data_IF_926941780306
#
_entry.id   IF_926941780306
#
_cell.length_a   1.000
_cell.length_b   1.000
_cell.length_c   1.000
_cell.angle_alpha   90.00
_cell.angle_beta   90.00
_cell.angle_gamma   90.00
#
_symmetry.space_group_name_H-M   'P 1'
#
loop_
_entity.id
_entity.type
_entity.pdbx_description
1 polymer ?
#
# COMPACT_ATOMS: atom_id res chain seq x y z
N UNK A 1 -2.37 11.26 -11.49
CA UNK A 1 -2.63 11.08 -10.16
C UNK A 1 -3.19 11.51 -9.12
N UNK A 2 -4.24 11.21 -8.16
CA UNK A 2 -4.87 11.62 -7.45
C UNK A 2 -3.88 12.93 -6.30
N UNK A 3 -2.42 12.45 -6.04
CA UNK A 3 -2.20 13.22 -4.66
C UNK A 3 -1.25 13.94 -5.57
N UNK A 4 -0.36 14.78 -5.30
CA UNK A 4 1.27 15.47 -5.63
C UNK A 4 1.98 15.87 -4.86
N UNK A 5 3.13 16.54 -4.78
CA UNK A 5 4.26 16.48 -4.09
C UNK A 5 4.17 17.55 -2.62
N UNK A 6 3.06 18.19 -3.16
CA UNK A 6 2.34 18.94 -2.10
C UNK A 6 1.76 18.76 -1.15
N UNK A 7 1.95 17.42 -0.45
CA UNK A 7 1.51 16.60 0.11
C UNK A 7 2.63 16.20 1.59
N UNK A 8 3.54 16.51 1.33
CA UNK A 8 4.77 16.15 1.66
C UNK A 8 4.87 17.44 2.84
N UNK A 9 4.28 18.58 2.43
CA UNK A 9 3.95 19.23 3.61
C UNK A 9 2.86 19.37 4.63
N UNK A 10 2.00 18.64 4.02
CA UNK A 10 0.69 18.46 4.17
C UNK A 10 0.13 17.87 5.35
N UNK A 11 1.37 16.25 5.39
CA UNK A 11 0.92 15.05 5.94
C UNK A 11 1.09 15.47 7.60
N UNK A 12 0.72 14.42 8.33
CA UNK A 12 1.30 14.04 10.04
C UNK A 12 1.27 13.07 10.18
N UNK A 13 1.70 12.02 8.88
CA UNK A 13 2.11 10.79 9.33
C UNK A 13 2.78 10.67 7.65
N UNK A 14 4.19 10.05 7.77
CA UNK A 14 4.33 9.12 6.79
C UNK A 14 4.54 7.38 6.96
N UNK A 15 4.01 6.78 5.96
CA UNK A 15 4.38 5.68 6.05
C UNK A 15 4.87 4.95 4.71
N UNK A 16 6.40 4.34 4.90
CA UNK A 16 7.01 4.13 3.57
C UNK A 16 7.10 2.61 4.09
N UNK A 17 6.09 2.49 2.65
CA UNK A 17 6.21 0.61 2.50
C UNK A 17 7.53 0.34 1.47
N UNK A 18 8.68 -0.08 2.16
CA UNK A 18 9.41 -0.79 1.65
C UNK A 18 10.68 0.48 0.49
N UNK A 19 10.28 1.50 1.11
CA UNK A 19 10.67 2.62 0.02
C UNK A 19 11.87 3.07 0.39
N UNK A 20 13.25 2.79 0.30
CA UNK A 20 14.33 3.38 0.61
C UNK A 20 14.60 5.19 0.24
N UNK A 21 13.71 6.30 0.35
CA UNK A 21 13.50 7.27 -0.01
C UNK A 21 14.96 8.33 0.03
N UNK A 22 15.42 7.85 1.43
CA UNK A 22 16.84 8.32 1.47
C UNK A 22 17.79 8.26 0.00
N UNK A 23 18.03 7.31 -0.53
CA UNK A 23 18.84 6.58 -1.32
C UNK A 23 18.33 6.96 -2.78
N UNK A 24 16.96 6.39 -2.82
CA UNK A 24 16.06 6.34 -4.18
C UNK A 24 15.68 7.51 -4.71
N UNK A 25 15.15 8.51 -3.79
CA UNK A 25 14.40 9.68 -3.96
C UNK A 25 14.77 10.74 -3.14
N UNK A 26 16.04 11.10 -3.13
CA UNK A 26 16.08 12.16 -2.22
C UNK A 26 15.95 13.04 -1.72
N UNK A 27 15.60 13.59 -2.86
CA UNK A 27 14.91 15.42 -2.86
C UNK A 27 13.38 15.12 -1.70
N UNK A 28 12.75 14.01 -2.34
CA UNK A 28 11.65 13.98 -1.67
C UNK A 28 11.72 13.54 0.10
N UNK A 29 12.85 13.00 0.25
CA UNK A 29 12.98 12.47 1.15
C UNK A 29 13.61 13.90 1.88
N UNK A 30 13.90 14.77 1.61
CA UNK A 30 14.40 16.11 1.82
C UNK A 30 13.42 16.45 2.47
N UNK A 31 12.25 16.69 2.05
CA UNK A 31 10.55 17.33 1.97
C UNK A 31 10.39 16.55 3.53
N UNK A 32 10.21 15.09 3.44
CA UNK A 32 9.62 14.58 4.82
C UNK A 32 10.68 14.70 5.89
N UNK A 33 12.24 15.03 5.83
CA UNK A 33 13.05 15.66 6.71
C UNK A 33 12.69 16.65 7.45
N UNK A 34 12.51 18.17 6.32
CA UNK A 34 12.11 19.07 7.09
C UNK A 34 10.59 19.09 7.54
N UNK A 35 9.58 18.79 6.83
CA UNK A 35 8.42 18.34 7.28
C UNK A 35 8.75 17.48 8.95
N UNK A 36 8.74 16.79 8.91
CA UNK A 36 9.27 15.80 10.69
C UNK A 36 10.22 16.44 11.49
N UNK A 37 11.18 17.43 11.13
CA UNK A 37 12.17 18.18 12.23
C UNK A 37 11.53 18.91 11.96
N UNK A 38 10.71 19.94 11.69
CA UNK A 38 10.13 21.31 11.75
C UNK A 38 8.60 21.19 12.55
N UNK A 39 7.75 19.92 12.20
CA UNK A 39 7.07 19.88 13.35
C UNK A 39 6.84 19.04 13.81
N UNK A 40 7.10 18.89 15.43
CA UNK A 40 7.42 17.82 16.23
C UNK A 40 6.34 16.87 16.26
N UNK A 41 5.07 17.10 15.97
CA UNK A 41 3.53 16.19 15.94
C UNK A 41 3.81 15.44 14.34
N UNK A 42 4.30 15.55 13.53
CA UNK A 42 4.31 14.60 12.55
C UNK A 42 5.57 13.36 12.77
N UNK A 43 4.81 12.11 11.98
CA UNK A 43 5.80 11.09 12.59
C UNK A 43 6.18 9.98 11.07
N UNK A 44 7.09 9.85 11.46
CA UNK A 44 8.34 8.85 10.40
C UNK A 44 7.54 7.06 10.38
N UNK A 45 7.71 6.61 10.11
CA UNK A 45 7.24 5.12 9.96
C UNK A 45 7.77 4.93 8.89
N UNK A 46 8.63 3.47 9.02
CA UNK A 46 9.90 2.64 7.96
C UNK A 46 9.71 1.70 8.06
N UNK A 47 8.97 1.34 7.23
CA UNK A 47 8.77 -0.51 7.10
C UNK A 47 9.73 -0.85 5.98
N UNK A 48 10.82 -2.36 6.20
CA UNK A 48 11.30 -2.46 5.20
C UNK A 48 12.01 -4.20 5.82
N UNK A 49 12.35 -4.85 4.42
CA UNK A 49 13.06 -6.24 5.22
C UNK A 49 14.53 -6.09 5.80
N UNK A 50 15.00 -5.09 5.61
CA UNK A 50 16.67 -5.11 6.20
C UNK A 50 16.35 -2.86 6.37
N UNK A 51 17.32 -3.13 7.59
CA UNK A 51 17.76 -1.81 8.02
C UNK A 51 18.82 -1.01 6.53
N UNK A 52 18.29 0.68 6.74
CA UNK A 52 18.65 1.47 5.40
C UNK A 52 18.68 2.71 6.38
N UNK A 53 19.00 3.83 5.45
CA UNK A 53 19.54 5.09 5.57
C UNK A 53 17.97 5.97 5.93
N UNK A 54 16.68 5.35 5.75
CA UNK A 54 15.29 6.21 5.50
C UNK A 54 15.33 5.55 7.30
N UNK A 55 15.80 4.38 7.84
CA UNK A 55 15.50 4.39 9.51
C UNK A 55 16.31 5.72 10.71
N UNK A 56 17.08 6.51 9.85
CA UNK A 56 18.20 7.20 10.74
C UNK A 56 17.13 8.55 10.78
N UNK A 57 15.89 8.63 10.47
CA UNK A 57 14.49 9.48 10.27
C UNK A 57 13.46 9.01 11.32
N UNK A 58 13.65 7.65 11.21
CA UNK A 58 11.71 7.14 11.64
C UNK A 58 11.33 7.02 13.67
N UNK A 59 11.04 7.80 13.10
CA UNK A 59 9.94 7.65 14.63
C UNK A 59 9.76 6.01 15.21
N UNK A 60 9.52 5.67 14.46
CA UNK A 60 9.17 4.25 14.11
C UNK A 60 9.38 3.20 12.99
N UNK A 61 10.76 2.41 13.61
CA UNK A 61 10.80 1.51 12.65
C UNK A 61 10.75 -0.33 12.41
N UNK A 62 10.09 -0.92 11.55
CA UNK A 62 9.52 -1.92 11.20
C UNK A 62 10.26 -2.79 10.50
N UNK A 63 11.16 -3.96 10.77
CA UNK A 63 11.79 -5.16 10.27
C UNK A 63 11.15 -5.86 9.77
N UNK A 64 10.48 -6.81 8.59
CA UNK A 64 9.70 -7.56 8.43
C UNK A 64 9.56 -8.90 7.33
N UNK A 65 9.49 -10.02 7.81
CA UNK A 65 9.86 -11.02 6.74
C UNK A 65 9.46 -10.60 5.39
N UNK A 66 9.96 -11.23 4.24
CA UNK A 66 9.91 -10.50 3.06
C UNK A 66 8.51 -11.64 2.64
N UNK A 67 7.12 -10.38 1.92
CA UNK A 67 5.77 -10.65 1.68
C UNK A 67 4.81 -11.01 2.90
N UNK A 68 5.14 -10.68 3.93
CA UNK A 68 4.57 -10.64 5.07
C UNK A 68 3.40 -9.12 4.88
N UNK A 69 3.88 -7.75 4.25
CA UNK A 69 3.25 -6.97 4.48
C UNK A 69 1.98 -6.92 3.98
N UNK A 70 1.92 -8.00 3.01
CA UNK A 70 0.14 -8.04 2.79
C UNK A 70 -0.79 -8.61 4.27
N UNK A 71 -0.36 -9.74 4.99
CA UNK A 71 -0.71 -9.34 6.54
C UNK A 71 -0.80 -8.49 7.49
N UNK A 72 0.64 -7.54 7.06
CA UNK A 72 0.34 -6.42 7.76
C UNK A 72 -1.11 -4.87 7.69
N UNK A 73 -1.24 -5.31 6.15
CA UNK A 73 -2.02 -4.36 5.50
C UNK A 73 -3.41 -5.01 5.81
N UNK A 74 -3.89 -5.92 5.89
CA UNK A 74 -5.03 -7.04 6.17
C UNK A 74 -5.36 -6.54 7.67
N UNK A 75 -4.52 -6.65 8.44
CA UNK A 75 -4.65 -6.48 9.45
C UNK A 75 -4.94 -4.85 10.23
N UNK A 76 -4.29 -3.63 9.27
CA UNK A 76 -4.17 -2.52 9.20
C UNK A 76 -6.10 -2.35 9.46
N UNK A 77 -6.46 -2.81 8.08
CA UNK A 77 -7.95 -2.57 7.78
C UNK A 77 -8.76 -3.65 8.23
N UNK A 78 -8.76 -4.58 9.06
CA UNK A 78 -9.14 -5.24 10.21
C UNK A 78 -9.27 -4.34 11.52
N UNK A 79 -8.38 -3.83 11.73
CA UNK A 79 -8.12 -2.91 13.03
C UNK A 79 -9.17 -1.35 12.94
N UNK A 80 -9.09 -1.08 11.62
CA UNK A 80 -10.11 -0.15 11.16
C UNK A 80 -11.02 -0.59 11.39
N UNK A 81 -11.81 -1.42 11.03
CA UNK A 81 -12.88 -1.66 11.09
C UNK A 81 -13.66 -2.51 12.48
N UNK A 82 -12.63 -2.95 13.16
CA UNK A 82 -12.70 -3.26 14.71
C UNK A 82 -12.86 -2.24 15.53
N UNK A 83 -12.37 -0.93 15.63
CA UNK A 83 -12.50 -0.08 16.55
C UNK A 83 -13.28 1.18 15.83
N UNK A 84 -14.02 0.41 14.90
CA UNK A 84 -15.38 1.75 14.44
C UNK A 84 -15.12 2.80 13.62
N UNK A 85 -13.89 2.81 13.17
CA UNK A 85 -12.78 3.99 12.92
C UNK A 85 -12.98 3.73 10.95
N UNK A 86 -14.43 3.44 10.53
CA UNK A 86 -14.61 3.53 8.89
C UNK A 86 -15.24 4.91 8.57
N UNK A 87 -14.87 5.64 8.13
CA UNK A 87 -15.91 6.65 7.67
C UNK A 87 -16.58 6.44 6.45
N UNK A 88 -17.93 6.37 7.36
CA UNK A 88 -19.15 5.44 6.63
C UNK A 88 -19.40 6.39 5.44
N UNK A 89 -19.42 7.94 6.09
CA UNK A 89 -19.86 8.67 4.51
C UNK A 89 -19.53 8.38 3.08
N UNK A 90 -17.92 8.20 3.68
CA UNK A 90 -16.85 8.18 2.02
C UNK A 90 -17.56 6.94 1.47
N UNK A 91 -17.54 5.55 2.59
CA UNK A 91 -17.34 4.17 1.73
C UNK A 91 -18.56 4.27 1.11
N UNK A 92 -19.94 4.59 1.70
CA UNK A 92 -21.30 4.17 0.95
C UNK A 92 -21.30 5.33 0.07
N UNK A 93 -20.68 6.36 -0.02
CA UNK A 93 -20.56 7.11 -1.91
C UNK A 93 -19.54 7.00 -2.35
N UNK A 94 -18.38 6.34 -2.10
CA UNK A 94 -17.46 6.74 -3.01
C UNK A 94 -16.85 5.23 -3.48
N UNK A 95 -16.85 4.31 -2.47
CA UNK A 95 -16.61 2.72 -2.65
C UNK A 95 -17.59 1.74 -3.35
N UNK A 96 -17.02 0.56 -3.54
CA UNK A 96 -17.12 -0.75 -4.10
C UNK A 96 -16.31 -1.94 -3.23
N UNK A 97 -17.23 -2.85 -2.97
CA UNK A 97 -16.13 -3.84 -2.54
C UNK A 97 -15.95 -4.89 -3.44
N UNK A 98 -14.67 -5.32 -3.73
CA UNK A 98 -14.54 -6.56 -4.84
C UNK A 98 -13.27 -7.46 -3.90
N UNK A 99 -13.39 -9.05 -4.48
CA UNK A 99 -12.85 -10.12 -3.78
C UNK A 99 -11.89 -10.69 -4.93
N UNK A 100 -10.67 -10.88 -5.25
CA UNK A 100 -9.44 -11.58 -6.20
C UNK A 100 -9.85 -12.85 -6.19
N UNK A 101 -9.80 -13.53 -7.01
CA UNK A 101 -9.53 -15.03 -7.02
C UNK A 101 -7.99 -15.16 -6.56
N UNK A 102 -7.79 -15.97 -5.45
CA UNK A 102 -6.91 -16.34 -4.92
C UNK A 102 -5.89 -17.56 -5.83
N UNK A 103 -5.10 -18.04 -5.30
CA UNK A 103 -3.82 -18.95 -5.39
C UNK A 103 -3.95 -18.86 -7.45
N UNK A 104 -3.05 -18.23 -7.68
CA UNK A 104 -3.09 -17.55 -9.10
C UNK A 104 -1.90 -17.83 -9.75
N UNK A 105 -0.86 -19.06 -9.08
CA UNK A 105 0.88 -19.10 -9.25
C UNK A 105 1.38 -17.75 -9.08
N UNK A 106 2.63 -18.07 -10.51
CA UNK A 106 3.55 -16.95 -10.04
C UNK A 106 3.85 -15.92 -11.23
N UNK A 107 3.50 -16.91 -12.65
CA UNK A 107 3.93 -16.16 -13.67
C UNK A 107 4.97 -16.58 -14.20
N UNK A 108 5.41 -18.05 -14.21
CA UNK A 108 6.24 -19.01 -14.42
C UNK A 108 5.82 -19.57 -15.70
N UNK A 109 6.44 -20.02 -16.20
CA UNK A 109 6.66 -21.17 -17.65
C UNK A 109 5.62 -22.19 -17.19
N UNK A 110 4.59 -22.28 -18.00
CA UNK A 110 3.10 -23.44 -17.56
C UNK A 110 3.81 -24.68 -17.22
N UNK A 111 4.74 -25.11 -17.61
CA UNK A 111 5.85 -26.55 -17.26
C UNK A 111 5.92 -26.83 -15.79
N UNK A 112 6.12 -25.25 -15.20
CA UNK A 112 6.46 -25.62 -13.94
C UNK A 112 5.56 -25.84 -13.11
N UNK A 113 6.06 -26.68 -11.99
CA UNK A 113 5.61 -27.30 -10.93
C UNK A 113 4.41 -25.77 -10.22
N UNK A 114 4.91 -25.00 -9.87
CA UNK A 114 4.24 -23.68 -9.23
C UNK A 114 3.17 -23.09 -10.10
N UNK A 115 3.05 -23.64 -11.23
CA UNK A 115 2.84 -22.74 -12.46
C UNK A 115 1.12 -24.16 -12.39
N UNK A 116 1.61 -25.17 -12.34
CA UNK A 116 0.45 -26.87 -12.72
C UNK A 116 0.08 -26.74 -11.06
N UNK A 117 0.58 -26.21 -9.97
CA UNK A 117 -0.24 -26.32 -8.81
C UNK A 117 -1.19 -24.98 -8.61
N UNK A 118 -1.02 -24.42 -9.38
CA UNK A 118 -2.12 -22.45 -8.93
C UNK A 118 -3.79 -23.67 -9.47
N UNK A 119 -4.67 -23.16 -8.50
CA UNK A 119 -6.04 -23.17 -8.95
C UNK A 119 -6.53 -22.37 -9.97
N UNK A 120 -6.33 -21.11 -9.81
CA UNK A 120 -6.62 -19.99 -10.78
C UNK A 120 -5.20 -19.55 -11.39
N UNK A 121 -4.39 -19.74 -12.22
CA UNK A 121 -3.36 -19.29 -12.93
C UNK A 121 -3.37 -18.45 -13.61
N UNK A 122 -2.61 -17.40 -13.51
CA UNK A 122 -3.27 -15.79 -14.14
C UNK A 122 -3.69 -15.37 -14.33
N UNK A 123 -5.00 -15.65 -13.09
CA UNK A 123 -6.36 -15.19 -13.17
C UNK A 123 -6.12 -13.52 -12.35
N UNK A 124 -7.03 -12.49 -13.02
CA UNK A 124 -6.86 -11.67 -12.70
C UNK A 124 -8.09 -11.37 -12.31
N UNK A 125 -9.20 -11.81 -12.26
CA UNK A 125 -10.50 -11.89 -12.24
C UNK A 125 -11.12 -11.19 -10.70
N UNK A 126 -12.12 -10.12 -10.79
CA UNK A 126 -12.54 -9.33 -9.54
C UNK A 126 -14.19 -10.10 -9.69
N UNK A 127 -14.82 -10.13 -8.55
CA UNK A 127 -16.49 -10.86 -8.06
C UNK A 127 -16.37 -9.56 -6.92
N UNK A 128 -17.84 -8.65 -7.33
CA UNK A 128 -18.16 -7.61 -6.69
C UNK A 128 -18.89 -8.82 -5.26
N UNK A 129 -18.44 -8.39 -4.07
CA UNK A 129 -19.07 -9.03 -2.41
C UNK A 129 -19.51 -7.70 -1.58
N UNK A 130 -20.62 -7.81 -0.71
CA UNK A 130 -20.48 -7.27 0.17
C UNK A 130 -19.76 -6.26 1.22
N UNK A 131 -20.02 -5.64 1.98
CA UNK A 131 -18.80 -4.91 3.35
C UNK A 131 -18.38 -5.90 4.12
N UNK A 132 -19.87 -6.67 4.38
CA UNK A 132 -19.79 -7.81 5.67
C UNK A 132 -18.86 -8.72 4.86
N UNK A 133 -19.10 -9.20 3.54
CA UNK A 133 -17.91 -10.15 3.67
C UNK A 133 -16.62 -10.08 3.36
N UNK A 134 -16.19 -9.00 3.04
CA UNK A 134 -14.98 -8.34 2.72
C UNK A 134 -14.19 -7.99 4.81
N UNK A 135 -15.26 -7.39 5.91
CA UNK A 135 -14.94 -7.53 7.30
C UNK A 135 -14.74 -8.99 7.21
N UNK A 136 -15.71 -10.21 6.59
CA UNK A 136 -14.69 -11.66 6.48
C UNK A 136 -13.43 -12.20 6.56
N UNK A 137 -13.27 -11.27 5.46
CA UNK A 137 -12.18 -12.39 4.96
C UNK A 137 -11.15 -11.29 6.12
N UNK A 138 -10.86 -10.26 6.03
CA UNK A 138 -10.20 -9.44 7.08
C UNK A 138 -10.07 -10.40 8.49
N UNK A 139 -11.08 -10.36 8.87
CA UNK A 139 -11.33 -10.84 10.43
C UNK A 139 -10.19 -11.50 10.55
N UNK A 140 -9.50 -12.42 9.88
CA UNK A 140 -8.23 -13.32 10.59
C UNK A 140 -7.13 -13.07 10.50
N UNK A 141 -7.07 -11.76 10.25
CA UNK A 141 -5.79 -11.01 9.94
C UNK A 141 -5.73 -10.21 11.41
N UNK A 142 -5.46 -10.81 12.65
CA UNK A 142 -5.50 -10.53 14.45
C UNK A 142 -4.16 -9.82 13.93
N UNK A 143 -4.04 -9.05 15.50
CA UNK A 143 -2.60 -8.59 15.33
C UNK A 143 -1.70 -9.57 16.07
N UNK A 144 -1.84 -10.60 16.34
CA UNK A 144 -1.32 -11.79 16.99
C UNK A 144 -0.97 -12.23 15.87
N UNK A 145 -1.93 -12.87 14.53
CA UNK A 145 -1.21 -13.50 13.16
C UNK A 145 -0.40 -12.26 12.50
N UNK A 146 -1.01 -10.84 12.04
CA UNK A 146 0.29 -10.69 11.80
C UNK A 146 1.07 -10.27 12.29
N UNK A 147 1.55 -10.37 13.46
CA UNK A 147 2.99 -10.55 14.34
C UNK A 147 3.64 -11.75 13.90
N UNK A 148 2.76 -12.60 14.19
CA UNK A 148 3.45 -13.87 13.74
C UNK A 148 4.37 -13.91 12.12
N UNK A 149 3.16 -13.57 11.23
CA UNK A 149 3.76 -14.03 9.83
C UNK A 149 4.59 -12.67 9.45
N UNK A 150 4.87 -11.66 9.91
CA UNK A 150 5.57 -10.44 10.14
C UNK A 150 7.24 -10.41 11.01
N UNK A 151 6.82 -10.99 11.93
CA UNK A 151 8.15 -10.64 13.04
C UNK A 151 8.19 -9.50 13.26
N UNK A 152 7.12 -8.79 13.15
CA UNK A 152 7.04 -7.04 13.53
C UNK A 152 6.26 -7.43 15.28
N UNK A 153 6.37 -6.65 16.28
CA UNK A 153 6.00 -6.58 17.20
C UNK A 153 4.47 -6.23 17.16
N UNK A 154 3.76 -6.51 18.37
CA UNK A 154 2.31 -6.07 17.99
C UNK A 154 2.02 -4.73 18.17
N UNK A 155 2.68 -4.42 19.41
CA UNK A 155 2.27 -3.26 19.81
C UNK A 155 3.10 -1.74 18.69
N UNK A 156 4.12 -2.07 18.21
CA UNK A 156 4.41 -1.60 16.69
C UNK A 156 3.01 -1.40 15.62
N UNK A 157 2.88 -2.87 15.27
CA UNK A 157 1.61 -2.80 14.26
C UNK A 157 0.62 -1.98 14.91
N UNK A 158 0.21 -1.87 16.09
CA UNK A 158 -0.81 -1.53 16.50
C UNK A 158 -0.76 -0.22 16.38
N UNK A 159 0.32 0.33 17.07
CA UNK A 159 0.65 2.01 16.92
C UNK A 159 0.71 2.77 15.22
N UNK A 160 1.26 1.63 14.14
CA UNK A 160 1.04 1.99 12.76
C UNK A 160 -0.69 1.87 12.61
N UNK A 161 -1.37 1.12 12.85
CA UNK A 161 -2.93 0.61 12.70
C UNK A 161 -3.53 2.00 13.19
N UNK A 162 -2.91 2.42 14.70
CA UNK A 162 -3.94 3.98 15.00
C UNK A 162 -4.03 5.19 14.11
N UNK A 163 -2.42 5.25 13.78
CA UNK A 163 -2.27 6.34 12.78
C UNK A 163 -3.04 6.70 11.00
N UNK A 164 -3.28 5.15 11.00
CA UNK A 164 -4.45 5.19 9.88
C UNK A 164 -6.20 5.12 10.25
N UNK A 165 -6.33 5.13 11.36
CA UNK A 165 -7.54 4.98 12.57
C UNK A 165 -8.19 6.27 13.04
N UNK A 166 -7.00 7.02 13.15
CA UNK A 166 -7.45 8.61 13.80
C UNK A 166 -7.98 9.52 12.47
N UNK A 167 -9.26 9.84 12.90
CA UNK A 167 -9.49 10.94 11.44
C UNK A 167 -8.80 11.89 11.41
N UNK A 168 -8.43 12.65 12.27
CA UNK A 168 -7.66 13.92 12.47
C UNK A 168 -5.65 13.73 12.33
N UNK A 169 -5.59 12.36 12.10
CA UNK A 169 -4.31 12.05 11.26
C UNK A 169 -4.44 12.23 9.83
N UNK A 170 -3.50 13.21 8.97
CA UNK A 170 -3.39 12.83 7.66
C UNK A 170 -1.98 12.08 7.25
N UNK A 171 -2.72 11.07 6.53
CA UNK A 171 -1.52 10.19 6.49
C UNK A 171 -1.01 9.74 5.02
N UNK A 172 -0.02 10.00 4.95
CA UNK A 172 0.99 9.77 3.47
C UNK A 172 1.35 8.69 3.26
N UNK A 173 0.90 7.66 2.65
CA UNK A 173 1.46 6.07 2.01
C UNK A 173 2.86 6.26 0.99
N UNK A 174 3.59 5.88 1.01
CA UNK A 174 4.51 5.56 0.28
C UNK A 174 5.48 4.57 -0.27
N UNK A 175 4.89 3.69 -1.41
CA UNK A 175 5.91 2.31 -1.81
C UNK A 175 6.73 3.11 -3.48
N UNK A 176 7.41 2.04 -3.49
CA UNK A 176 8.24 1.83 -4.39
C UNK A 176 8.64 0.32 -5.29
N UNK A 177 9.65 0.15 -4.99
CA UNK A 177 9.70 -1.49 -5.95
C UNK A 177 9.49 -2.34 -4.74
N UNK A 178 9.40 -2.30 -3.41
CA UNK A 178 9.04 -3.36 -2.42
C UNK A 178 7.65 -4.06 -2.69
N UNK A 179 6.58 -2.94 -2.67
CA UNK A 179 5.74 -3.22 -3.01
C UNK A 179 5.41 -3.83 -4.72
N UNK A 180 6.19 -2.89 -5.68
CA UNK A 180 5.84 -3.52 -7.24
C UNK A 180 6.67 -4.88 -8.26
N UNK A 181 7.63 -4.75 -7.31
CA UNK A 181 8.62 -6.03 -7.19
C UNK A 181 8.24 -6.69 -6.50
N UNK A 182 7.15 -7.60 -6.54
CA UNK A 182 6.80 -8.68 -5.44
C UNK A 182 5.65 -9.54 -6.00
N UNK A 183 5.73 -10.88 -5.93
CA UNK A 183 5.11 -12.05 -6.66
C UNK A 183 3.33 -11.57 -6.52
N UNK A 184 2.70 -10.72 -5.31
CA UNK A 184 1.43 -10.28 -4.97
C UNK A 184 1.27 -8.61 -5.42
N UNK A 185 1.96 -8.54 -5.69
CA UNK A 185 2.28 -6.72 -6.00
C UNK A 185 1.26 -5.60 -6.04
N UNK A 186 0.14 -6.36 -7.00
CA UNK A 186 -0.63 -5.85 -7.55
C UNK A 186 -1.82 -5.92 -6.42
N UNK A 187 -1.85 -7.05 -5.44
CA UNK A 187 -2.85 -7.17 -4.77
C UNK A 187 -2.09 -6.28 -3.34
N UNK A 188 -0.91 -6.19 -3.24
CA UNK A 188 -0.29 -5.39 -1.93
C UNK A 188 -0.57 -3.77 -2.16
N UNK A 189 -0.54 -3.25 -3.36
CA UNK A 189 -0.81 -1.93 -4.29
C UNK A 189 -2.72 -2.20 -3.80
N UNK A 190 -3.56 -2.67 -3.87
CA UNK A 190 -4.73 -2.73 -3.69
C UNK A 190 -5.07 -2.70 -1.99
N UNK A 191 -4.55 -3.07 -1.40
CA UNK A 191 -4.77 -3.13 -0.02
C UNK A 191 -3.99 -2.18 0.85
N UNK A 192 -3.44 -1.27 0.26
CA UNK A 192 -2.81 0.27 0.48
C UNK A 192 -3.86 1.04 0.54
N UNK A 193 -4.49 0.85 -0.62
CA UNK A 193 -5.45 1.78 -0.98
C UNK A 193 -6.73 1.40 -0.47
N UNK A 194 -7.01 0.10 -0.54
CA UNK A 194 -8.34 0.30 1.04
C UNK A 194 -7.94 0.49 2.47
N UNK A 195 -6.38 0.38 2.71
CA UNK A 195 -7.04 1.35 3.97
C UNK A 195 -7.40 2.65 4.36
N UNK A 196 -6.94 3.08 2.43
CA UNK A 196 -6.90 4.98 3.17
C UNK A 196 -8.45 5.05 2.31
N UNK A 197 -9.19 4.36 1.49
CA UNK A 197 -10.65 3.88 1.22
C UNK A 197 -11.43 3.55 2.34
N UNK A 198 -11.02 2.76 3.40
CA UNK A 198 -11.95 2.63 4.61
C UNK A 198 -12.17 4.08 5.26
N UNK A 199 -11.21 4.90 5.30
CA UNK A 199 -10.90 6.32 6.01
C UNK A 199 -10.96 7.48 5.67
N UNK A 200 -11.45 7.66 3.99
CA UNK A 200 -11.67 8.72 3.48
C UNK A 200 -10.37 9.27 3.17
N UNK A 201 -9.33 8.69 3.57
CA UNK A 201 -7.61 9.36 3.47
C UNK A 201 -7.34 9.77 2.20
N UNK A 202 -7.96 10.57 1.25
CA UNK A 202 -7.31 10.32 -0.32
C UNK A 202 -7.44 11.80 -0.77
N UNK A 203 -6.68 11.69 -1.95
CA UNK A 203 -7.28 13.29 -2.68
C UNK A 203 -7.40 14.35 -2.11
N UNK A 204 -7.35 15.07 -0.81
CA UNK A 204 -7.17 16.02 -0.03
C UNK A 204 -5.02 16.17 0.17
N UNK A 205 -5.12 17.77 0.78
CA UNK A 205 -3.86 17.87 0.78
C UNK A 205 -3.02 17.32 2.13
N UNK A 206 -2.32 16.40 1.86
CA UNK A 206 -1.36 15.19 2.97
C UNK A 206 -2.26 14.24 3.32
N UNK A 207 -3.33 13.44 2.67
CA UNK A 207 -4.28 12.46 2.50
C UNK A 207 -3.72 11.73 1.60
N UNK A 208 -2.56 10.94 1.23
CA UNK A 208 -2.10 10.82 0.10
C UNK A 208 -1.86 9.18 -0.14
N UNK A 209 -2.31 8.29 -0.61
CA UNK A 209 -1.88 6.48 -1.09
C UNK A 209 -0.99 7.26 -2.18
N UNK A 210 0.19 7.49 -2.48
CA UNK A 210 1.14 8.11 -3.55
C UNK A 210 2.47 6.57 -3.80
N UNK A 211 2.17 6.30 -4.81
CA UNK A 211 3.13 5.37 -5.60
C UNK A 211 4.26 6.26 -6.04
N UNK A 212 5.69 6.09 -5.84
CA UNK A 212 6.61 6.22 -6.03
C UNK A 212 7.24 5.47 -7.44
N UNK A 213 7.56 6.81 -8.32
CA UNK A 213 7.92 6.18 -9.90
C UNK A 213 9.50 6.37 -9.61
N UNK A 214 10.38 5.33 -10.23
CA UNK A 214 11.51 5.48 -9.90
C UNK A 214 12.39 6.20 -11.31
N UNK A 215 11.87 5.45 -12.58
CA UNK A 215 12.73 6.49 -13.63
C UNK A 215 11.62 7.77 -13.97
N UNK A 216 12.96 8.79 -14.29
CA UNK A 216 12.26 9.76 -15.05
C UNK A 216 11.29 10.12 -15.49
N UNK A 217 11.29 9.20 -16.56
CA UNK A 217 9.53 9.70 -17.21
C UNK A 217 8.78 7.36 -17.38
N UNK A 218 8.65 6.51 -16.60
CA UNK A 218 7.79 5.70 -16.40
C UNK A 218 6.79 5.92 -16.78
N UNK A 219 6.21 7.73 -15.68
CA UNK A 219 4.98 8.01 -16.14
C UNK A 219 4.63 8.35 -17.63
N UNK A 220 5.59 9.50 -18.06
CA UNK A 220 4.92 10.39 -18.73
C UNK A 220 5.33 9.78 -20.29
N UNK A 221 6.54 8.74 -20.46
CA UNK A 221 6.23 7.66 -21.45
C UNK A 221 6.10 6.29 -21.34
N UNK A 222 6.22 5.49 -20.63
CA UNK A 222 6.39 4.27 -20.80
C UNK A 222 4.64 4.03 -20.48
N UNK A 223 3.99 4.53 -19.60
CA UNK A 223 2.65 4.74 -19.00
C UNK A 223 1.79 5.53 -19.93
N UNK A 224 2.01 6.55 -19.99
CA UNK A 224 1.13 7.54 -20.76
C UNK A 224 1.15 7.22 -22.37
N UNK A 225 2.15 7.31 -22.85
CA UNK A 225 2.10 7.13 -24.06
C UNK A 225 1.79 5.06 -24.43
N UNK A 226 2.26 4.41 -22.92
CA UNK A 226 1.58 3.14 -23.31
C UNK A 226 2.40 2.29 -24.02
N UNK A 227 3.81 2.12 -23.90
CA UNK A 227 4.80 1.97 -24.31
C UNK A 227 4.95 -0.04 -23.97
N UNK A 228 3.84 -0.54 -23.44
CA UNK A 228 3.50 -1.73 -23.42
C UNK A 228 2.45 -2.67 -24.54
N UNK A 229 3.06 -3.94 -24.19
CA UNK A 229 2.59 -5.00 -25.34
C UNK A 229 0.84 -4.92 -25.32
N UNK A 230 -0.01 -4.70 -24.60
CA UNK A 230 -1.27 -4.74 -24.24
C UNK A 230 -1.70 -3.31 -24.46
N UNK A 231 -0.83 -2.12 -24.40
CA UNK A 231 -1.61 -0.67 -24.51
C UNK A 231 -1.25 -0.10 -25.56
N UNK A 232 -2.15 0.89 -25.38
CA UNK A 232 -2.09 2.28 -26.40
C UNK A 232 -1.76 3.49 -25.43
N UNK A 233 -1.74 4.58 -26.29
CA UNK A 233 -2.03 5.53 -25.31
C UNK A 233 -3.13 6.27 -24.10
N UNK A 234 -2.95 6.94 -23.30
CA UNK A 234 -4.21 7.41 -22.44
C UNK A 234 -4.50 5.99 -21.61
N UNK A 235 -4.07 5.62 -21.36
CA UNK A 235 -4.83 4.07 -20.71
C UNK A 235 -5.77 3.38 -21.23
N UNK A 236 -5.28 3.91 -22.48
CA UNK A 236 -5.83 2.80 -23.66
C UNK A 236 -5.57 1.15 -24.16
N UNK A 237 -6.36 0.30 -24.45
CA UNK A 237 -5.40 -1.08 -24.04
C UNK A 237 -6.12 -1.17 -25.62
N UNK A 238 -5.26 -2.34 -26.19
CA UNK A 238 -4.99 -3.00 -27.39
C UNK A 238 -6.67 -3.89 -27.37
N UNK A 239 -7.27 -3.45 -28.30
CA UNK A 239 -8.36 -4.50 -28.12
C UNK A 239 -7.71 -6.25 -28.66
N UNK A 240 -8.43 -7.09 -27.91
CA UNK A 240 -7.88 -8.81 -28.71
C UNK A 240 -6.07 -8.64 -28.26
N UNK A 241 -5.19 -8.36 -27.37
CA UNK A 241 -4.15 -8.53 -27.08
C UNK A 241 -3.40 -9.96 -27.23
#
# INVERSE_FOLDING_TARGET
>A
PMGCYDDFENADAFVLWGSNMAEMHPVLWTRITDRRLSHPHVRVNVLSTYYHRSFELADHGYIFNPQSDLAIANFIANYIIKNDAVNWDFVNKHTNFTQADTDIGYGLRDDDPLQKAAKNPNSGKLTSISFEEYKKSVAPYTVEKASEISGVEKEKLIELAKQYSDPNTKVMSLWTMGMNQHTRGVWMNNLVYNIHLLTGKIATPGNSPFSLTGQPSACGTAREVGTFAHRLPADMVVANP
#
